data_IF_141274092772
#
_entry.id   IF_141274092772
#
_cell.length_a   1.000
_cell.length_b   1.000
_cell.length_c   1.000
_cell.angle_alpha   90.00
_cell.angle_beta   90.00
_cell.angle_gamma   90.00
#
_symmetry.space_group_name_H-M   'P 1'
#
loop_
_entity.id
_entity.type
_entity.pdbx_description
1 polymer ?
#
# COMPACT_ATOMS: atom_id res chain seq x y z
N UNK A 1 1.83 7.20 1.27
CA UNK A 1 2.84 6.53 0.29
C UNK A 1 2.64 4.81 0.58
N UNK A 2 2.69 3.99 -0.20
CA UNK A 2 2.21 2.36 -0.08
C UNK A 2 3.24 1.84 -1.30
N UNK A 3 4.84 1.00 -0.43
CA UNK A 3 5.12 0.40 -1.83
C UNK A 3 5.45 -0.72 -0.96
N UNK A 4 4.95 -2.10 -2.17
CA UNK A 4 5.21 -3.35 -1.65
C UNK A 4 5.64 -4.39 -2.79
N UNK A 5 7.18 -4.65 -2.12
CA UNK A 5 7.92 -5.68 -3.27
C UNK A 5 7.80 -7.27 -3.05
N UNK A 6 7.18 -7.35 -1.75
CA UNK A 6 7.14 -9.04 -1.04
C UNK A 6 5.97 -8.97 -0.69
N UNK A 7 5.23 -10.58 -0.90
CA UNK A 7 3.95 -10.59 -1.10
C UNK A 7 3.89 -12.51 0.31
N UNK A 8 3.24 -12.34 0.86
CA UNK A 8 3.30 -13.55 1.93
C UNK A 8 2.56 -14.69 1.19
N UNK A 9 1.49 -14.56 0.19
CA UNK A 9 1.17 -15.17 -0.80
C UNK A 9 1.91 -15.42 -2.45
N UNK A 10 2.64 -17.28 -2.21
CA UNK A 10 3.31 -16.78 -3.27
C UNK A 10 2.83 -16.77 -4.87
N UNK A 11 1.58 -16.54 -5.02
CA UNK A 11 0.87 -16.50 -6.20
C UNK A 11 0.75 -14.65 -6.85
N UNK A 12 1.89 -14.06 -5.63
CA UNK A 12 2.13 -12.85 -6.01
C UNK A 12 3.28 -12.92 -6.12
N UNK A 13 3.90 -12.47 -7.30
CA UNK A 13 5.41 -12.71 -7.98
C UNK A 13 5.96 -11.29 -6.46
N UNK A 14 7.53 -11.77 -6.60
CA UNK A 14 8.19 -10.75 -6.02
C UNK A 14 8.35 -9.60 -6.86
N UNK A 15 8.51 -8.17 -6.60
CA UNK A 15 8.72 -6.65 -7.34
C UNK A 15 9.92 -6.61 -6.56
N UNK A 16 10.67 -5.34 -7.59
CA UNK A 16 11.89 -5.04 -7.33
C UNK A 16 12.16 -3.22 -7.25
N UNK A 17 11.72 -2.66 -7.59
CA UNK A 17 11.42 -0.99 -7.37
C UNK A 17 10.16 -0.66 -6.47
N UNK A 18 9.61 -1.04 -6.33
CA UNK A 18 8.27 -0.61 -5.34
C UNK A 18 8.50 0.15 -4.39
N UNK A 19 9.31 -0.06 -3.54
CA UNK A 19 9.81 0.26 -2.20
C UNK A 19 11.02 1.50 -2.65
N UNK A 20 11.59 2.03 -3.79
CA UNK A 20 12.71 2.62 -4.29
C UNK A 20 11.92 3.42 -4.49
N UNK A 21 10.26 3.35 -5.69
CA UNK A 21 9.87 4.81 -5.86
C UNK A 21 9.00 5.15 -4.78
N UNK A 22 8.59 4.69 -3.54
CA UNK A 22 8.02 5.59 -2.34
C UNK A 22 8.90 6.32 -1.80
N UNK A 23 10.27 5.60 -1.43
CA UNK A 23 11.10 6.23 -0.97
C UNK A 23 11.74 7.53 -1.94
N UNK A 24 11.77 7.42 -2.87
CA UNK A 24 12.17 8.57 -3.62
C UNK A 24 11.00 9.58 -3.51
N UNK A 25 9.87 8.83 -3.97
CA UNK A 25 8.54 10.62 -3.58
C UNK A 25 8.44 10.88 -1.98
N UNK A 26 8.70 10.12 -0.98
CA UNK A 26 8.62 10.32 -0.21
C UNK A 26 9.59 11.92 0.17
N UNK A 27 10.99 11.23 0.15
CA UNK A 27 11.92 12.47 0.10
C UNK A 27 11.68 13.61 -0.82
N UNK A 28 11.06 14.01 -2.23
CA UNK A 28 10.67 15.02 -3.28
C UNK A 28 9.34 15.69 -2.29
N UNK A 29 8.77 14.86 -1.43
CA UNK A 29 7.34 15.52 -1.05
C UNK A 29 7.85 16.43 0.04
N UNK A 30 8.32 15.45 1.24
CA UNK A 30 8.59 16.28 2.28
C UNK A 30 10.07 17.74 1.86
N UNK A 31 10.54 17.13 0.86
CA UNK A 31 11.72 18.53 0.54
C UNK A 31 10.48 19.80 -0.12
N UNK A 32 9.29 19.29 -0.19
CA UNK A 32 8.10 20.42 -0.85
C UNK A 32 7.44 20.66 0.18
N UNK A 33 7.33 20.55 1.59
CA UNK A 33 6.79 20.48 2.47
C UNK A 33 5.63 20.30 2.99
N UNK A 34 5.27 18.65 2.30
CA UNK A 34 4.46 18.15 2.41
C UNK A 34 4.68 16.85 3.81
N UNK A 35 3.61 16.78 4.60
CA UNK A 35 3.46 15.67 5.85
C UNK A 35 3.54 14.40 4.73
N UNK A 36 4.55 13.23 5.13
CA UNK A 36 4.62 12.39 4.02
C UNK A 36 4.09 10.87 5.47
N UNK A 37 3.25 9.85 5.29
CA UNK A 37 3.30 8.56 5.58
C UNK A 37 3.88 7.63 4.46
N UNK A 38 4.89 6.69 4.71
CA UNK A 38 5.32 5.76 3.96
C UNK A 38 5.79 4.35 4.68
N UNK A 39 4.52 3.75 4.19
CA UNK A 39 4.63 2.43 4.20
C UNK A 39 5.15 1.24 3.47
N UNK A 40 5.93 0.10 3.81
CA UNK A 40 7.11 -0.36 3.04
C UNK A 40 7.55 -1.55 3.73
N UNK A 41 7.60 -2.60 2.81
CA UNK A 41 7.37 -3.87 2.93
C UNK A 41 9.55 -4.26 3.34
N UNK A 42 10.21 -3.45 3.52
CA UNK A 42 11.63 -3.03 3.89
C UNK A 42 11.59 -2.87 5.54
N UNK A 43 10.58 -2.48 6.18
CA UNK A 43 10.05 -2.41 7.31
C UNK A 43 10.09 -3.65 7.92
N UNK A 44 10.28 -3.56 9.46
CA UNK A 44 9.93 -5.08 10.41
C UNK A 44 9.09 -5.33 10.35
N UNK A 45 8.23 -6.34 9.98
CA UNK A 45 6.63 -6.97 10.23
C UNK A 45 6.30 -6.54 10.74
N UNK A 46 6.89 -5.93 12.68
CA UNK A 46 5.81 -5.83 13.77
C UNK A 46 6.29 -4.11 13.41
N UNK A 47 6.64 -3.45 12.59
CA UNK A 47 6.00 -2.09 12.60
C UNK A 47 4.77 -1.49 11.62
N UNK A 48 4.27 -0.16 12.77
CA UNK A 48 3.05 0.03 12.14
C UNK A 48 3.08 0.56 11.07
N UNK A 49 4.20 1.35 10.36
CA UNK A 49 4.41 1.28 8.77
C UNK A 49 4.64 0.26 7.87
N UNK A 50 4.24 -1.34 8.18
CA UNK A 50 4.39 -1.98 7.62
C UNK A 50 3.03 -2.44 6.35
N UNK A 51 3.22 -2.48 5.15
CA UNK A 51 2.13 -2.31 4.46
C UNK A 51 1.28 -3.51 4.48
N UNK A 52 0.75 -4.02 5.28
CA UNK A 52 -0.31 -4.99 5.48
C UNK A 52 -1.74 -3.83 4.88
N UNK A 53 -2.93 -4.69 4.65
CA UNK A 53 -4.18 -4.26 4.75
C UNK A 53 -4.46 -3.75 5.75
N UNK A 54 -4.33 -4.15 7.20
CA UNK A 54 -4.80 -3.45 7.97
C UNK A 54 -3.88 -1.76 8.85
N UNK A 55 -2.82 -2.03 8.20
CA UNK A 55 -1.98 -1.09 8.79
C UNK A 55 -2.21 -0.11 7.15
N UNK A 56 -2.40 -0.44 6.36
CA UNK A 56 -2.76 0.57 4.99
C UNK A 56 -4.43 1.10 5.51
N UNK A 57 -5.08 0.63 5.51
CA UNK A 57 -6.24 0.46 5.93
C UNK A 57 -6.54 1.84 7.23
N UNK A 58 -5.78 1.55 8.22
CA UNK A 58 -5.62 2.12 9.52
C UNK A 58 -5.17 3.64 9.21
N UNK A 59 -3.87 4.15 8.34
CA UNK A 59 -3.23 4.96 7.80
C UNK A 59 -4.13 6.07 7.34
N UNK A 60 -4.81 4.94 6.28
CA UNK A 60 -5.73 6.19 5.04
C UNK A 60 -7.63 6.86 6.02
N UNK A 61 -7.88 5.80 6.95
CA UNK A 61 -8.48 6.59 8.02
C UNK A 61 -7.58 7.64 8.41
N UNK A 62 -6.79 7.40 9.28
CA UNK A 62 -6.50 8.72 10.31
C UNK A 62 -5.74 9.75 9.24
N UNK A 63 -5.53 9.56 7.84
CA UNK A 63 -5.17 10.78 7.20
C UNK A 63 -6.50 11.47 6.79
N UNK A 64 -7.17 10.33 5.94
CA UNK A 64 -8.99 11.35 6.36
C UNK A 64 -9.50 11.89 6.89
N UNK A 65 -8.96 11.65 8.50
CA UNK A 65 -9.46 12.28 9.70
C UNK A 65 -9.14 13.78 9.89
N UNK A 66 -7.35 13.71 9.15
CA UNK A 66 -6.80 14.88 9.73
C UNK A 66 -6.50 16.31 8.50
N UNK A 67 -6.98 15.70 7.28
CA UNK A 67 -7.45 16.94 6.62
C UNK A 67 -8.50 17.52 6.32
N UNK A 68 -8.47 19.10 6.87
CA UNK A 68 -10.11 19.92 6.66
C UNK A 68 -9.77 20.55 4.78
N UNK A 69 -10.99 21.08 4.53
CA UNK A 69 -11.27 21.44 3.51
C UNK A 69 -10.74 22.47 2.67
N UNK A 70 -10.02 22.22 1.45
CA UNK A 70 -8.58 22.88 1.05
C UNK A 70 -7.52 22.10 0.90
N UNK A 71 -7.50 21.24 1.98
CA UNK A 71 -6.08 20.35 2.04
C UNK A 71 -6.15 19.48 0.90
N UNK A 72 -4.61 19.74 -0.21
CA UNK A 72 -4.56 17.97 -0.87
C UNK A 72 -4.00 16.91 -0.11
N UNK A 73 -4.80 16.05 -0.50
CA UNK A 73 -4.22 14.48 0.32
C UNK A 73 -3.68 13.60 -1.10
N UNK A 74 -2.44 13.13 -0.98
CA UNK A 74 -2.46 12.41 -1.64
C UNK A 74 -1.81 11.45 -1.63
N UNK A 75 -2.40 10.10 -1.80
CA UNK A 75 -2.42 9.06 -2.32
C UNK A 75 -1.65 8.16 -3.27
N UNK A 76 -0.57 7.74 -3.34
CA UNK A 76 0.40 6.77 -4.08
C UNK A 76 0.39 5.78 -4.06
N UNK A 77 0.25 4.32 -4.20
CA UNK A 77 0.82 2.77 -4.57
C UNK A 77 1.41 2.84 -5.31
N UNK A 78 2.53 1.65 -4.96
CA UNK A 78 4.00 0.67 -5.97
C UNK A 78 3.53 -0.79 -5.47
N UNK A 79 2.91 -1.28 -6.39
CA UNK A 79 2.69 -2.34 -5.75
C UNK A 79 2.02 -3.49 -6.69
N UNK A 80 1.43 -4.54 -6.37
CA UNK A 80 0.53 -5.63 -7.65
C UNK A 80 -1.14 -5.06 -7.79
N UNK A 81 -1.44 -4.78 -8.80
CA UNK A 81 -2.52 -4.55 -9.12
C UNK A 81 -3.37 -6.12 -10.05
N UNK A 82 -4.70 -6.18 -9.30
CA UNK A 82 -4.99 -6.87 -10.03
C UNK A 82 -6.66 -6.73 -10.33
N UNK A 83 -7.44 -7.47 -11.94
CA UNK A 83 -8.93 -7.26 -12.05
C UNK A 83 -9.27 -8.36 -10.82
N UNK A 84 -10.32 -8.52 -10.05
CA UNK A 84 -11.17 -9.03 -9.29
C UNK A 84 -12.39 -9.16 -9.97
N UNK A 85 -13.38 -10.15 -10.08
CA UNK A 85 -14.61 -9.84 -10.59
C UNK A 85 -14.92 -8.33 -11.26
N UNK A 86 -13.87 -7.96 -12.68
CA UNK A 86 -14.16 -7.33 -13.33
C UNK A 86 -13.40 -5.29 -12.66
N UNK A 87 -13.46 -5.40 -11.40
CA UNK A 87 -13.11 -4.68 -10.67
C UNK A 87 -11.49 -4.40 -10.46
N UNK A 88 -10.75 -3.36 -10.18
CA UNK A 88 -8.95 -2.74 -10.47
C UNK A 88 -9.23 -3.10 -8.38
N UNK A 89 -8.01 -3.79 -8.26
CA UNK A 89 -7.93 -3.88 -6.67
C UNK A 89 -6.40 -3.81 -6.76
N UNK A 90 -5.82 -3.62 -5.49
CA UNK A 90 -4.47 -3.23 -5.12
C UNK A 90 -4.00 -4.93 -4.21
N UNK A 91 -3.07 -5.20 -4.33
CA UNK A 91 -3.10 -6.03 -3.44
C UNK A 91 -1.67 -5.75 -2.40
N UNK A 92 -1.85 -6.29 -1.03
CA UNK A 92 -1.51 -5.78 0.04
C UNK A 92 -0.10 -6.84 0.46
N UNK A 93 0.69 -7.02 1.53
CA UNK A 93 1.48 -7.91 1.58
C UNK A 93 1.24 -8.92 1.67
N UNK A 94 0.12 -9.08 2.63
CA UNK A 94 -0.70 -10.14 3.40
C UNK A 94 -1.98 -10.38 2.48
N UNK A 95 -2.15 -10.16 1.12
CA UNK A 95 -2.89 -10.54 0.75
C UNK A 95 -2.81 -11.86 0.12
N UNK A 96 -4.32 -12.61 0.40
CA UNK A 96 -4.24 -14.57 0.16
C UNK A 96 -5.38 -14.85 -0.91
N UNK A 97 -4.45 -14.84 -2.16
CA UNK A 97 -5.55 -15.03 -3.06
C UNK A 97 -6.31 -16.25 -3.06
N UNK A 98 -5.58 -17.28 -2.24
CA UNK A 98 -6.60 -18.58 -2.57
C UNK A 98 -8.05 -18.02 -1.31
N UNK A 99 -7.88 -17.37 -0.58
CA UNK A 99 -9.51 -17.21 -0.52
C UNK A 99 -10.42 -16.46 -1.23
N UNK A 100 -9.73 -16.00 -2.30
CA UNK A 100 -11.15 -15.78 -3.32
C UNK A 100 -11.39 -16.82 -4.07
N UNK A 101 -10.77 -17.67 -4.31
CA UNK A 101 -11.20 -18.97 -5.02
C UNK A 101 -12.63 -19.02 -3.55
N UNK A 102 -12.25 -19.34 -2.68
CA UNK A 102 -13.32 -20.07 -1.45
C UNK A 102 -14.17 -19.44 -1.59
N UNK A 103 -14.67 -18.44 -1.90
CA UNK A 103 -16.03 -17.31 -1.92
C UNK A 103 -16.81 -17.72 -3.02
N UNK A 104 -16.27 -18.61 -3.84
CA UNK A 104 -17.46 -19.00 -4.90
C UNK A 104 -16.96 -17.79 -6.01
N UNK A 105 -15.81 -17.34 -6.00
CA UNK A 105 -15.76 -16.16 -7.57
C UNK A 105 -14.78 -16.43 -8.38
N UNK A 106 -14.22 -17.67 -8.54
CA UNK A 106 -13.45 -18.03 -9.83
C UNK A 106 -14.20 -19.32 -9.76
#
# INVERSE_FOLDING_TARGET
MVGVNTYNDPNFGRLNFCVSDVLALEERLKALNYTVVCLHDQLGYGNPRFPSRENIKAELIQLCNMVEPNDLLLVHFACHGKLFNGKPVLIANNTRSKLWKKLGYL
#
